data_IF_492342004787
#
_entry.id   IF_492342004787
#
_cell.length_a   1.000
_cell.length_b   1.000
_cell.length_c   1.000
_cell.angle_alpha   90.00
_cell.angle_beta   90.00
_cell.angle_gamma   90.00
#
_symmetry.space_group_name_H-M   'P 1'
#
loop_
_entity.id
_entity.type
_entity.pdbx_description
1 polymer ?
#
# COMPACT_ATOMS: atom_id res chain seq x y z
N UNK A 1 -4.31 -7.18 -14.53
CA UNK A 1 -4.40 -5.82 -13.88
C UNK A 1 -4.88 -5.78 -12.75
N UNK A 2 -4.33 -4.96 -11.68
CA UNK A 2 -5.17 -5.04 -10.23
C UNK A 2 -6.94 -4.51 -10.62
N UNK A 3 -7.54 -5.10 -10.64
CA UNK A 3 -9.06 -4.73 -10.35
C UNK A 3 -9.66 -3.83 -9.50
N UNK A 4 -10.38 -2.56 -10.10
CA UNK A 4 -10.49 -1.76 -9.16
C UNK A 4 -11.94 -1.60 -8.51
N UNK A 5 -12.22 -1.33 -7.34
CA UNK A 5 -13.38 -2.03 -6.39
C UNK A 5 -13.89 0.10 -5.98
N UNK A 6 -14.94 0.20 -6.35
CA UNK A 6 -15.29 1.79 -5.94
C UNK A 6 -16.25 1.31 -4.80
N UNK A 7 -15.99 2.35 -3.04
CA UNK A 7 -17.04 2.38 -2.46
C UNK A 7 -17.67 3.58 -2.79
N UNK A 8 -19.13 3.63 -2.62
CA UNK A 8 -20.49 4.46 -3.19
C UNK A 8 -21.50 4.66 -2.20
N UNK A 9 -21.93 5.32 -1.73
CA UNK A 9 -22.93 5.49 -0.41
C UNK A 9 -22.93 6.55 -0.46
N UNK A 10 -24.30 7.56 0.48
CA UNK A 10 -23.98 8.93 0.77
C UNK A 10 -23.44 9.01 2.41
N UNK A 11 -23.44 10.15 2.66
CA UNK A 11 -22.55 10.87 3.39
C UNK A 11 -22.50 10.12 5.08
N UNK A 12 -21.59 10.26 5.64
CA UNK A 12 -21.57 9.02 7.37
C UNK A 12 -22.19 7.98 7.10
N UNK A 13 -22.03 7.11 6.28
CA UNK A 13 -22.34 5.71 6.12
C UNK A 13 -20.76 4.49 6.68
N UNK A 14 -20.12 5.17 6.76
CA UNK A 14 -18.40 4.50 7.37
C UNK A 14 -17.54 4.27 6.17
N UNK A 15 -18.12 4.49 4.85
CA UNK A 15 -17.28 4.06 3.37
C UNK A 15 -15.67 4.38 4.18
N UNK A 16 -15.28 5.58 4.61
CA UNK A 16 -13.87 5.97 5.23
C UNK A 16 -13.26 5.04 5.90
N UNK A 17 -14.05 4.66 7.07
CA UNK A 17 -13.85 3.62 7.85
C UNK A 17 -13.37 2.07 7.34
N UNK A 18 -14.28 2.23 6.21
CA UNK A 18 -14.75 0.45 5.93
C UNK A 18 -13.11 0.43 4.45
N UNK A 19 -12.90 1.82 4.18
CA UNK A 19 -11.87 2.22 3.31
C UNK A 19 -10.60 1.54 4.41
N UNK A 20 -10.13 2.45 5.22
CA UNK A 20 -9.00 1.72 5.72
C UNK A 20 -9.03 0.63 6.65
N UNK A 21 -10.49 0.29 6.79
CA UNK A 21 -10.11 -1.08 7.14
C UNK A 21 -9.98 -2.08 6.35
N UNK A 22 -9.96 -2.25 5.03
CA UNK A 22 -9.77 -3.28 4.03
C UNK A 22 -8.47 -2.41 3.26
N UNK A 23 -8.16 -1.45 3.41
CA UNK A 23 -6.78 -1.22 2.82
C UNK A 23 -5.67 -2.16 3.91
N UNK A 24 -5.98 -1.73 4.87
CA UNK A 24 -4.97 -1.98 6.46
C UNK A 24 -3.64 -1.07 6.19
N UNK A 25 -4.02 0.29 5.63
CA UNK A 25 -3.26 1.36 5.98
C UNK A 25 -2.61 1.59 7.26
N UNK A 26 -0.81 2.08 6.94
CA UNK A 26 -0.48 2.35 8.30
C UNK A 26 -1.04 4.09 8.15
N UNK A 27 -1.75 4.46 9.22
CA UNK A 27 -2.10 5.82 9.45
C UNK A 27 -0.86 6.08 10.09
N UNK A 28 0.55 5.98 10.42
CA UNK A 28 1.91 5.99 10.87
C UNK A 28 2.14 6.74 10.09
N UNK A 29 2.24 7.04 8.64
CA UNK A 29 3.01 8.28 7.79
C UNK A 29 2.15 9.54 7.78
N UNK A 30 0.99 9.59 8.03
CA UNK A 30 0.19 10.56 7.60
C UNK A 30 -0.53 10.91 8.37
N UNK A 31 -0.71 11.18 9.94
CA UNK A 31 -1.39 12.19 10.56
C UNK A 31 -0.56 13.09 11.39
N UNK A 32 -0.92 14.61 11.16
CA UNK A 32 -1.05 15.72 11.54
C UNK A 32 -0.74 16.61 11.08
N UNK A 33 -1.35 16.79 9.64
CA UNK A 33 -1.87 18.17 9.22
C UNK A 33 -2.96 18.67 8.27
N UNK A 34 -3.78 19.28 9.22
CA UNK A 34 -5.00 19.86 9.20
C UNK A 34 -4.95 20.62 7.69
N UNK A 35 -6.45 19.46 6.97
CA UNK A 35 -6.05 20.34 5.17
C UNK A 35 -6.28 19.29 4.48
N UNK A 36 -6.22 17.90 4.35
CA UNK A 36 -6.65 17.02 3.82
C UNK A 36 -8.41 17.04 3.51
N UNK A 37 -8.83 17.79 3.01
CA UNK A 37 -10.23 17.38 1.84
C UNK A 37 -9.94 17.46 0.72
N UNK A 38 -9.78 17.00 0.06
CA UNK A 38 -11.73 17.46 -1.01
C UNK A 38 -11.26 16.31 -2.10
N UNK A 39 -10.17 15.26 -2.15
CA UNK A 39 -9.99 14.66 -3.51
C UNK A 39 -10.06 12.94 -3.00
N UNK A 40 -10.37 11.66 -3.62
CA UNK A 40 -10.58 10.92 -3.64
C UNK A 40 -9.14 9.79 -3.09
N UNK A 41 -9.39 9.00 -2.07
CA UNK A 41 -8.48 8.09 -1.26
C UNK A 41 -8.52 6.69 -2.04
N UNK A 42 -7.51 6.72 -3.03
CA UNK A 42 -6.80 5.65 -3.62
C UNK A 42 -5.94 4.93 -2.51
N UNK A 43 -6.50 3.03 -2.43
CA UNK A 43 -5.78 2.60 -1.90
C UNK A 43 -5.63 1.15 -2.30
N UNK A 44 -4.34 -0.30 -1.82
CA UNK A 44 -4.79 -1.10 -2.29
C UNK A 44 -5.07 -2.14 -1.17
N UNK A 45 -5.97 -2.97 -1.79
CA UNK A 45 -6.59 -4.12 -0.45
C UNK A 45 -5.45 -5.30 -0.78
N UNK A 46 -4.50 -5.97 0.37
CA UNK A 46 -3.64 -6.80 0.24
C UNK A 46 -4.19 -8.08 1.43
N UNK A 47 -5.54 -8.86 0.44
CA UNK A 47 -5.77 -9.75 1.69
C UNK A 47 -4.47 -10.78 1.49
N UNK A 48 -4.99 -11.62 3.24
CA UNK A 48 -3.58 -12.57 2.94
C UNK A 48 -3.96 -13.80 2.17
N UNK A 49 -5.38 -14.05 1.69
CA UNK A 49 -5.72 -14.97 0.53
C UNK A 49 -6.02 -14.21 -0.39
N UNK A 50 -5.82 -15.05 -1.99
CA UNK A 50 -6.02 -14.34 -3.08
C UNK A 50 -5.62 -12.69 -3.73
N UNK A 51 -6.07 -12.53 -4.61
CA UNK A 51 -5.48 -11.47 -5.34
C UNK A 51 -5.83 -10.20 -4.89
N UNK A 52 -5.22 -9.17 -4.85
CA UNK A 52 -5.06 -7.73 -4.54
C UNK A 52 -5.87 -7.28 -5.49
N UNK A 53 -6.47 -5.94 -4.76
CA UNK A 53 -7.47 -4.54 -5.79
C UNK A 53 -7.23 -3.41 -5.25
N UNK A 54 -7.43 -2.50 -6.08
CA UNK A 54 -7.56 -1.32 -5.95
C UNK A 54 -8.91 -0.60 -5.15
N UNK A 55 -9.06 0.00 -3.78
CA UNK A 55 -9.99 0.20 -3.34
C UNK A 55 -9.95 2.03 -3.43
N UNK A 56 -11.05 3.13 -4.43
CA UNK A 56 -11.43 4.22 -4.10
C UNK A 56 -12.74 4.25 -3.44
N UNK A 57 -12.18 4.97 -2.41
CA UNK A 57 -13.67 6.05 -1.91
C UNK A 57 -13.72 7.08 -2.29
N UNK A 58 -15.44 7.15 -2.97
CA UNK A 58 -15.51 8.14 -3.63
C UNK A 58 -16.09 9.49 -3.26
N UNK A 59 -16.15 9.48 -1.94
CA UNK A 59 -16.14 10.78 -0.95
C UNK A 59 -18.10 10.63 -1.19
N UNK A 60 -18.80 11.30 0.19
CA UNK A 60 -20.26 11.30 -0.36
C UNK A 60 -20.50 11.83 -1.25
N UNK A 61 -21.72 11.40 -1.96
CA UNK A 61 -22.59 11.64 -3.02
C UNK A 61 -23.41 12.97 -2.95
N UNK A 62 -23.43 13.18 -1.86
CA UNK A 62 -24.17 14.50 -0.97
C UNK A 62 -23.75 15.47 -0.22
N UNK A 63 -23.31 16.29 -1.16
CA UNK A 63 -22.66 17.32 -0.28
C UNK A 63 -23.58 18.67 -0.67
N UNK A 64 -23.95 19.00 0.52
CA UNK A 64 -24.95 20.24 0.25
C UNK A 64 -24.50 21.76 0.19
N UNK A 65 -24.39 21.76 -1.07
CA UNK A 65 -23.55 23.46 -1.01
C UNK A 65 -23.87 23.40 -2.89
N UNK A 66 -24.80 24.53 -3.55
CA UNK A 66 -25.53 24.80 -4.41
C UNK A 66 -24.70 24.85 -5.28
N UNK A 67 -23.71 25.43 -5.25
CA UNK A 67 -22.21 26.18 -6.49
C UNK A 67 -21.09 24.52 -6.93
N UNK A 68 -21.11 23.48 -5.90
CA UNK A 68 -20.11 22.88 -6.07
C UNK A 68 -19.88 21.38 -6.01
N UNK A 69 -21.98 21.10 -5.90
CA UNK A 69 -22.05 19.66 -5.59
C UNK A 69 -21.94 19.11 -7.18
N UNK A 70 -22.27 19.57 -7.98
CA UNK A 70 -22.83 19.30 -9.54
C UNK A 70 -21.38 18.79 -9.74
N UNK A 71 -20.14 19.20 -9.48
CA UNK A 71 -18.91 18.92 -10.04
C UNK A 71 -18.34 17.23 -8.92
N UNK A 72 -18.97 17.27 -8.05
CA UNK A 72 -18.08 16.31 -6.76
C UNK A 72 -19.43 15.12 -6.75
N UNK A 73 -20.49 15.49 -7.83
CA UNK A 73 -21.24 14.11 -8.03
C UNK A 73 -21.21 13.61 -9.37
N UNK A 74 -20.56 14.75 -10.06
CA UNK A 74 -19.74 13.87 -11.91
C UNK A 74 -18.87 13.10 -11.07
N UNK A 75 -18.05 13.49 -10.28
CA UNK A 75 -16.39 13.11 -10.03
C UNK A 75 -16.72 11.27 -9.36
N UNK A 76 -18.01 11.22 -8.47
CA UNK A 76 -18.18 10.07 -7.74
C UNK A 76 -18.53 8.74 -8.61
N UNK A 77 -19.59 9.70 -9.26
CA UNK A 77 -20.20 8.68 -10.63
C UNK A 77 -19.17 8.77 -11.95
N UNK A 78 -18.19 9.23 -12.36
CA UNK A 78 -17.15 8.88 -12.92
C UNK A 78 -16.20 7.71 -12.56
N UNK A 79 -15.95 7.56 -10.88
CA UNK A 79 -15.40 6.27 -10.21
C UNK A 79 -16.13 5.37 -10.40
N UNK A 80 -17.15 5.19 -10.36
CA UNK A 80 -18.20 4.19 -10.18
C UNK A 80 -18.13 3.26 -11.40
N UNK A 81 -18.41 4.55 -12.83
CA UNK A 81 -18.38 3.86 -13.89
C UNK A 81 -17.07 3.20 -14.54
N UNK A 82 -16.19 3.13 -14.08
CA UNK A 82 -14.81 3.18 -14.25
C UNK A 82 -14.39 1.89 -13.67
N UNK A 83 -15.25 1.41 -12.30
CA UNK A 83 -14.26 0.30 -11.60
C UNK A 83 -15.30 -0.99 -12.18
N UNK A 84 -14.41 -2.13 -11.51
CA UNK A 84 -14.55 -3.89 -12.28
C UNK A 84 -15.97 -3.95 -11.18
N UNK A 85 -15.97 -3.47 -9.97
CA UNK A 85 -16.93 -3.62 -9.11
C UNK A 85 -17.25 -2.23 -8.31
N UNK A 86 -18.38 -2.50 -7.85
CA UNK A 86 -19.20 -1.38 -6.82
C UNK A 86 -19.64 -1.96 -5.59
N UNK A 87 -18.96 -1.24 -4.46
CA UNK A 87 -19.33 -1.76 -3.40
C UNK A 87 -20.43 -0.48 -2.78
N UNK A 88 -21.45 -0.53 -2.50
CA UNK A 88 -22.69 0.36 -1.91
C UNK A 88 -22.77 0.31 -0.70
N UNK A 89 -22.50 0.63 -0.01
CA UNK A 89 -22.47 0.86 1.53
C UNK A 89 -23.44 1.79 1.74
N UNK A 90 -24.47 1.18 2.53
CA UNK A 90 -25.38 1.86 3.69
C UNK A 90 -25.57 1.64 4.92
N UNK A 91 -26.14 2.37 5.90
CA UNK A 91 -26.06 2.54 7.11
C UNK A 91 -27.01 1.43 7.77
N UNK A 92 -27.05 -0.02 8.93
CA UNK A 92 -27.70 -0.43 9.31
C UNK A 92 -28.42 0.33 10.39
N UNK A 93 -27.85 1.48 10.96
CA UNK A 93 -28.70 1.92 12.07
C UNK A 93 -29.05 2.98 11.78
N UNK A 94 -29.36 3.83 10.64
CA UNK A 94 -30.40 5.02 10.56
C UNK A 94 -31.41 4.35 9.11
N UNK A 95 -31.08 2.82 8.74
CA UNK A 95 -31.75 2.53 7.48
C UNK A 95 -32.38 3.45 6.40
N UNK A 96 -33.20 2.95 5.73
CA UNK A 96 -33.51 3.02 4.14
C UNK A 96 -33.68 5.20 4.30
N UNK A 97 -32.94 5.38 3.60
CA UNK A 97 -32.90 6.97 3.20
C UNK A 97 -33.18 7.24 1.67
N UNK A 98 -33.80 8.54 1.04
CA UNK A 98 -33.90 8.87 -0.36
C UNK A 98 -32.76 8.84 -0.85
N UNK A 99 -31.95 9.32 -0.50
CA UNK A 99 -30.54 8.94 -1.27
C UNK A 99 -29.80 8.26 -1.52
N UNK A 100 -30.05 7.19 -0.47
CA UNK A 100 -29.72 5.85 -0.64
C UNK A 100 -30.37 5.00 -2.58
N UNK A 101 -31.72 5.52 -2.63
CA UNK A 101 -33.22 5.65 -3.85
C UNK A 101 -31.88 6.01 -4.97
N UNK A 102 -31.97 7.21 -4.74
CA UNK A 102 -30.91 8.20 -5.87
C UNK A 102 -30.30 7.85 -6.48
N UNK A 103 -29.11 7.03 -5.49
CA UNK A 103 -27.79 6.81 -5.67
C UNK A 103 -28.12 4.91 -6.20
N UNK A 104 -28.84 4.08 -5.99
CA UNK A 104 -29.53 3.31 -6.09
C UNK A 104 -30.23 3.23 -7.75
N UNK A 105 -30.74 3.93 -8.38
CA UNK A 105 -31.34 4.47 -9.51
C UNK A 105 -30.03 4.46 -10.49
N UNK A 106 -29.34 5.35 -9.73
CA UNK A 106 -28.22 5.67 -10.88
C UNK A 106 -27.36 4.47 -10.71
N UNK A 107 -26.64 3.50 -10.05
CA UNK A 107 -25.82 2.41 -10.10
C UNK A 107 -26.69 1.33 -10.97
N UNK A 108 -28.13 1.23 -10.87
CA UNK A 108 -28.75 0.01 -11.77
C UNK A 108 -28.55 0.33 -13.58
N UNK A 109 -28.17 1.60 -13.63
CA UNK A 109 -27.74 2.34 -15.18
C UNK A 109 -26.55 1.73 -15.65
N UNK A 110 -25.52 1.96 -14.76
CA UNK A 110 -23.98 1.24 -14.81
C UNK A 110 -23.96 -0.44 -14.96
N UNK A 111 -23.49 -0.86 -16.06
CA UNK A 111 -23.31 -2.19 -16.76
C UNK A 111 -22.37 -2.59 -15.57
N UNK A 112 -22.30 -2.43 -14.13
CA UNK A 112 -21.25 -2.51 -13.28
C UNK A 112 -21.76 -3.80 -12.19
N UNK A 113 -21.17 -4.76 -11.51
CA UNK A 113 -21.87 -5.69 -10.53
C UNK A 113 -21.72 -4.56 -9.75
N UNK A 114 -23.08 -5.07 -8.88
CA UNK A 114 -23.19 -3.61 -7.91
C UNK A 114 -23.34 -4.96 -6.30
N UNK A 115 -22.18 -4.99 -4.95
CA UNK A 115 -22.83 -5.39 -3.88
C UNK A 115 -23.30 -4.47 -2.80
N UNK A 116 -24.22 -4.72 -2.15
CA UNK A 116 -24.64 -4.03 -1.30
C UNK A 116 -24.04 -4.58 0.34
N UNK A 117 -23.25 -3.89 0.97
CA UNK A 117 -22.55 -3.42 2.30
C UNK A 117 -23.29 -2.74 3.05
N UNK A 118 -24.45 -3.32 4.38
CA UNK A 118 -24.90 -2.77 4.83
C UNK A 118 -23.59 -2.90 6.52
N UNK A 119 -23.58 -1.56 6.71
CA UNK A 119 -22.47 -0.81 7.58
C UNK A 119 -22.88 -1.03 8.96
N UNK A 120 -22.10 -0.99 9.94
CA UNK A 120 -22.40 -0.71 11.54
C UNK A 120 -24.08 -1.05 11.99
N UNK A 121 -23.32 -2.68 11.33
CA UNK A 121 -24.25 -3.74 12.13
C UNK A 121 -24.03 -4.26 13.64
N UNK A 122 -23.21 -3.50 14.28
CA UNK A 122 -22.50 -3.50 15.88
C UNK A 122 -23.92 -3.53 16.95
N UNK A 123 -24.14 -4.75 17.15
CA UNK A 123 -25.09 -5.03 17.97
C UNK A 123 -26.55 -5.13 17.70
N UNK A 124 -26.57 -5.07 16.60
CA UNK A 124 -27.93 -5.45 15.75
C UNK A 124 -27.92 -7.10 15.57
N UNK A 125 -29.24 -7.64 15.06
CA UNK A 125 -29.63 -8.69 14.32
C UNK A 125 -29.07 -8.78 12.98
N UNK A 126 -28.24 -9.38 12.46
CA UNK A 126 -27.49 -9.26 11.35
C UNK A 126 -28.87 -9.84 10.58
N UNK A 127 -29.69 -10.50 10.66
CA UNK A 127 -30.50 -11.00 9.56
C UNK A 127 -31.73 -10.04 9.67
N UNK A 128 -32.31 -9.44 10.40
CA UNK A 128 -33.51 -8.78 10.75
C UNK A 128 -32.87 -7.39 9.70
N UNK A 129 -31.68 -6.92 9.76
CA UNK A 129 -30.81 -5.88 9.12
C UNK A 129 -31.05 -5.86 7.90
N UNK A 130 -30.20 -7.29 7.28
CA UNK A 130 -30.39 -7.56 6.34
C UNK A 130 -31.64 -7.83 5.12
N UNK A 131 -32.78 -8.12 5.96
CA UNK A 131 -34.25 -8.54 5.51
C UNK A 131 -34.75 -6.72 5.25
N UNK A 132 -34.52 -5.66 6.09
CA UNK A 132 -34.99 -4.47 6.08
C UNK A 132 -34.28 -4.07 4.72
N UNK A 133 -32.98 -4.38 4.38
CA UNK A 133 -32.43 -3.82 3.08
C UNK A 133 -32.51 -4.79 1.74
N UNK A 134 -33.35 -6.06 2.02
CA UNK A 134 -33.92 -6.85 0.46
C UNK A 134 -34.83 -6.02 -0.41
N UNK A 135 -35.45 -5.12 -0.10
CA UNK A 135 -36.08 -3.82 -0.87
C UNK A 135 -35.27 -3.58 -1.81
N UNK A 136 -34.11 -3.23 -1.84
CA UNK A 136 -33.17 -2.67 -2.61
C UNK A 136 -32.65 -4.01 -4.05
N UNK A 137 -33.30 -4.98 -3.54
CA UNK A 137 -33.34 -6.02 -4.85
C UNK A 137 -31.72 -5.56 -5.23
N UNK A 138 -30.86 -5.27 -4.71
CA UNK A 138 -29.32 -6.07 -5.07
C UNK A 138 -28.86 -7.28 -4.24
N UNK A 139 -27.90 -7.69 -5.07
CA UNK A 139 -27.59 -9.73 -4.20
C UNK A 139 -26.35 -9.54 -4.89
N UNK A 140 -25.10 -10.33 -4.02
CA UNK A 140 -25.34 -10.41 -2.88
C UNK A 140 -25.17 -9.07 -1.60
N UNK A 141 -25.65 -9.08 -0.74
CA UNK A 141 -25.63 -8.52 0.57
C UNK A 141 -24.89 -8.84 1.69
N UNK A 142 -23.88 -7.92 1.96
CA UNK A 142 -22.87 -8.13 3.51
C UNK A 142 -23.10 -7.34 4.27
N UNK A 143 -23.33 -7.81 5.77
CA UNK A 143 -23.26 -7.00 7.10
C UNK A 143 -21.94 -7.20 7.76
N UNK A 144 -21.44 -5.89 7.83
CA UNK A 144 -20.59 -5.61 8.36
C UNK A 144 -20.33 -4.79 9.62
N UNK A 145 -19.30 -4.94 9.96
CA UNK A 145 -18.71 -3.66 11.28
C UNK A 145 -17.45 -3.32 10.99
N UNK A 146 -17.17 -2.28 10.05
CA UNK A 146 -16.23 -1.63 9.66
C UNK A 146 -15.04 -0.65 10.96
N UNK A 147 -15.82 -0.76 11.71
CA UNK A 147 -15.22 -0.13 13.05
C UNK A 147 -14.50 -1.28 13.90
N UNK A 148 -15.41 -2.74 13.76
CA UNK A 148 -15.00 -3.67 14.67
C UNK A 148 -14.44 -5.07 13.86
N UNK A 149 -14.22 -4.38 12.83
CA UNK A 149 -13.40 -5.67 11.56
C UNK A 149 -14.31 -6.86 11.23
N UNK A 150 -15.67 -6.94 11.75
CA UNK A 150 -16.82 -7.94 11.74
C UNK A 150 -16.96 -7.67 10.07
N UNK A 151 -17.50 -9.27 9.58
CA UNK A 151 -17.56 -9.21 7.87
C UNK A 151 -16.92 -9.08 6.97
N UNK A 152 -15.52 -8.32 7.27
CA UNK A 152 -14.80 -8.04 6.31
C UNK A 152 -14.73 -9.41 5.63
N UNK A 153 -13.87 -10.28 5.93
CA UNK A 153 -13.10 -11.76 5.33
C UNK A 153 -14.12 -12.04 4.25
N UNK A 154 -15.50 -12.32 4.64
CA UNK A 154 -16.25 -12.24 3.93
C UNK A 154 -16.63 -11.81 2.47
N UNK A 155 -17.12 -10.31 2.70
CA UNK A 155 -17.17 -9.18 1.70
C UNK A 155 -15.54 -9.23 0.76
N UNK A 156 -14.39 -9.56 1.07
CA UNK A 156 -13.55 -9.61 0.78
C UNK A 156 -13.30 -10.66 -0.39
N UNK A 157 -13.61 -11.67 0.34
CA UNK A 157 -13.64 -12.99 -0.23
C UNK A 157 -14.91 -12.84 -1.18
N UNK A 158 -15.55 -12.40 -1.36
CA UNK A 158 -16.93 -12.48 -2.65
C UNK A 158 -16.46 -11.59 -3.46
N UNK A 159 -15.31 -10.02 -3.12
CA UNK A 159 -14.78 -9.23 -4.15
C UNK A 159 -14.43 -9.83 -5.17
N UNK A 160 -13.26 -10.59 -4.37
CA UNK A 160 -12.05 -11.47 -5.16
C UNK A 160 -12.57 -12.44 -6.62
N UNK A 161 -13.74 -13.05 -5.77
CA UNK A 161 -14.69 -13.80 -7.18
C UNK A 161 -15.59 -13.11 -7.71
N UNK A 162 -16.18 -12.31 -7.76
CA UNK A 162 -16.92 -11.38 -8.60
C UNK A 162 -16.01 -10.54 -9.14
N UNK A 163 -14.61 -9.86 -9.16
CA UNK A 163 -13.78 -9.53 -9.88
C UNK A 163 -13.13 -10.37 -10.99
N UNK A 164 -13.08 -9.31 -12.47
CA UNK A 164 -13.12 -10.59 -13.57
C UNK A 164 -11.42 -10.75 -13.02
N UNK A 165 -11.79 -12.65 -13.79
CA UNK A 165 -10.52 -13.34 -14.33
C UNK A 165 -9.33 -12.16 -14.54
N UNK A 166 -7.99 -12.05 -14.26
CA UNK A 166 -6.78 -11.23 -14.60
C UNK A 166 -7.07 -11.31 -16.14
N UNK A 167 -7.98 -11.06 -16.74
CA UNK A 167 -7.77 -10.04 -18.43
C UNK A 167 -6.70 -10.39 -18.77
N UNK A 168 -6.25 -11.83 -19.61
CA UNK A 168 -4.55 -12.15 -19.64
C UNK A 168 -3.54 -11.23 -19.39
N UNK A 169 -3.60 -10.82 -18.08
CA UNK A 169 -1.99 -10.74 -17.44
C UNK A 169 -1.34 -11.15 -18.15
N UNK A 170 -1.21 -11.72 -19.10
CA UNK A 170 -0.06 -12.53 -19.29
C UNK A 170 1.34 -12.68 -18.18
N UNK A 171 1.12 -13.91 -18.03
CA UNK A 171 2.24 -13.98 -16.87
C UNK A 171 3.87 -13.28 -17.20
N UNK A 172 3.96 -11.83 -17.00
CA UNK A 172 4.75 -10.94 -17.69
C UNK A 172 6.03 -12.18 -17.90
N UNK A 173 6.53 -12.39 -18.94
CA UNK A 173 6.98 -13.63 -18.73
C UNK A 173 8.23 -13.46 -17.61
N UNK A 174 7.82 -14.33 -16.41
CA UNK A 174 9.22 -14.45 -15.43
C UNK A 174 10.24 -14.78 -15.58
N UNK A 175 10.48 -14.41 -16.89
CA UNK A 175 12.30 -14.29 -17.51
C UNK A 175 13.26 -13.36 -15.84
N UNK A 176 13.52 -14.30 -14.78
CA UNK A 176 14.21 -14.07 -13.89
C UNK A 176 15.40 -12.98 -14.46
N UNK A 177 16.18 -12.77 -15.34
CA UNK A 177 16.80 -11.83 -15.85
C UNK A 177 16.30 -10.66 -16.46
N UNK A 178 14.88 -10.17 -16.01
CA UNK A 178 14.56 -8.73 -16.96
C UNK A 178 13.85 -7.96 -15.11
N UNK A 179 14.33 -6.76 -15.35
CA UNK A 179 14.31 -6.35 -14.19
C UNK A 179 13.04 -5.15 -14.57
N UNK A 180 11.98 -5.44 -13.54
CA UNK A 180 10.73 -4.72 -13.74
C UNK A 180 10.58 -3.65 -13.04
N UNK A 181 10.25 -2.42 -14.41
CA UNK A 181 10.83 -0.87 -13.66
C UNK A 181 9.43 -0.25 -13.76
N UNK A 182 8.96 0.45 -12.68
CA UNK A 182 7.96 1.59 -12.56
C UNK A 182 8.72 2.78 -12.30
N UNK A 183 7.91 3.83 -13.44
CA UNK A 183 8.27 5.37 -12.74
C UNK A 183 6.86 5.89 -12.57
N UNK A 184 7.36 6.24 -11.68
CA UNK A 184 6.33 7.43 -10.52
C UNK A 184 6.18 9.01 -10.26
N UNK A 185 5.67 9.37 -10.27
CA UNK A 185 5.22 10.73 -9.79
C UNK A 185 4.49 11.74 -10.14
N UNK A 186 4.40 12.63 -9.65
CA UNK A 186 3.40 13.91 -9.52
C UNK A 186 3.10 14.32 -11.53
N UNK A 187 2.31 14.83 -12.10
CA UNK A 187 1.91 14.85 -13.22
C UNK A 187 3.05 16.39 -13.51
N UNK A 188 4.01 16.17 -14.58
CA UNK A 188 4.99 17.37 -14.92
C UNK A 188 6.12 17.17 -14.04
N UNK A 189 6.17 16.55 -13.56
CA UNK A 189 7.70 16.57 -13.10
C UNK A 189 9.03 16.29 -13.66
N UNK A 190 8.49 15.93 -14.70
CA UNK A 190 9.26 14.98 -16.30
C UNK A 190 9.28 13.48 -16.71
N UNK A 191 8.54 12.61 -15.90
CA UNK A 191 8.41 11.15 -16.12
C UNK A 191 8.66 11.13 -17.87
N UNK A 192 7.31 11.45 -18.93
CA UNK A 192 7.73 11.38 -19.76
C UNK A 192 8.77 11.85 -20.52
N UNK A 193 9.76 12.85 -20.42
CA UNK A 193 10.83 13.14 -20.53
C UNK A 193 11.43 12.36 -20.38
N UNK A 194 11.61 11.67 -19.04
CA UNK A 194 12.71 10.31 -18.80
C UNK A 194 12.33 9.12 -19.52
N UNK A 195 11.72 8.88 -19.54
CA UNK A 195 11.21 7.76 -20.25
C UNK A 195 11.74 7.63 -21.63
N UNK A 196 11.30 8.82 -22.77
CA UNK A 196 11.41 9.57 -24.03
C UNK A 196 12.94 9.63 -24.09
N UNK A 197 13.80 10.16 -23.18
CA UNK A 197 14.83 9.80 -23.39
C UNK A 197 15.85 8.88 -23.28
N UNK A 198 15.48 7.45 -22.18
CA UNK A 198 15.53 6.58 -22.18
C UNK A 198 15.82 5.62 -23.34
N UNK A 199 14.07 5.87 -24.05
CA UNK A 199 14.17 5.22 -25.31
C UNK A 199 15.20 5.76 -26.49
N UNK A 200 15.48 6.92 -26.43
CA UNK A 200 16.29 7.63 -27.72
C UNK A 200 17.42 7.09 -27.56
N UNK A 201 18.43 7.08 -26.58
CA UNK A 201 19.66 6.70 -26.38
C UNK A 201 20.02 5.70 -27.27
N UNK A 202 21.54 5.84 -28.10
CA UNK A 202 21.95 4.80 -28.79
C UNK A 202 22.00 3.43 -28.31
N UNK A 203 22.37 3.56 -26.75
CA UNK A 203 22.30 2.19 -26.02
C UNK A 203 21.16 1.28 -25.93
N UNK A 204 20.24 1.64 -26.02
CA UNK A 204 18.46 1.16 -25.58
C UNK A 204 18.09 0.99 -27.08
N UNK A 205 18.20 -0.56 -26.70
CA UNK A 205 16.69 -0.82 -27.86
C UNK A 205 15.13 -1.56 -27.53
N UNK A 206 14.66 -0.53 -28.18
CA UNK A 206 13.35 -0.49 -27.58
C UNK A 206 12.63 -1.75 -28.24
N UNK A 207 11.98 -2.65 -27.56
CA UNK A 207 11.34 -4.00 -29.05
C UNK A 207 10.20 -3.22 -28.33
N UNK A 208 9.17 -4.14 -29.24
CA UNK A 208 7.16 -4.08 -28.79
C UNK A 208 7.01 -5.45 -29.33
N UNK A 209 6.22 -6.15 -28.21
CA UNK A 209 6.31 -7.21 -27.45
C UNK A 209 4.63 -7.18 -28.45
N UNK A 210 4.77 -7.56 -29.69
CA UNK A 210 2.66 -7.53 -30.34
C UNK A 210 2.12 -8.82 -29.37
N UNK A 211 0.80 -8.63 -29.06
CA UNK A 211 -0.06 -9.45 -28.36
C UNK A 211 -0.24 -9.50 -27.04
N UNK A 212 -0.48 -8.19 -26.08
CA UNK A 212 -0.88 -7.99 -25.25
C UNK A 212 -2.28 -6.86 -25.21
N UNK A 213 -3.13 -7.40 -25.32
CA UNK A 213 -4.34 -6.92 -25.47
C UNK A 213 -4.97 -5.82 -24.13
N UNK A 214 -5.14 -4.58 -24.90
CA UNK A 214 -6.09 -3.65 -24.35
C UNK A 214 -5.59 -2.44 -23.56
N UNK A 215 -4.91 -2.85 -22.70
CA UNK A 215 -4.17 -1.73 -21.77
C UNK A 215 -3.08 -1.79 -20.69
N UNK A 216 -1.88 -2.18 -21.10
CA UNK A 216 -1.19 -2.17 -20.52
C UNK A 216 0.58 -2.47 -21.46
N UNK A 217 0.71 -1.04 -22.45
CA UNK A 217 2.10 -1.26 -22.79
C UNK A 217 3.19 -1.24 -22.09
N UNK A 218 3.45 -2.91 -21.97
CA UNK A 218 5.07 -2.65 -20.98
C UNK A 218 6.11 -2.18 -22.55
N UNK A 219 7.38 -1.69 -22.41
CA UNK A 219 8.15 -1.63 -22.98
C UNK A 219 9.28 -2.45 -22.63
N UNK A 220 10.42 -3.11 -23.06
CA UNK A 220 11.28 -3.75 -22.81
C UNK A 220 12.52 -3.15 -23.40
N UNK A 221 13.23 -2.94 -22.55
CA UNK A 221 14.71 -2.19 -22.86
C UNK A 221 16.04 -3.27 -22.32
N UNK A 222 16.82 -3.39 -23.41
CA UNK A 222 18.10 -3.39 -23.29
C UNK A 222 19.13 -2.57 -23.24
N UNK A 223 20.22 -2.16 -21.91
CA UNK A 223 20.54 -1.93 -21.71
C UNK A 223 21.73 -2.09 -20.80
N UNK A 224 23.56 -2.13 -21.64
CA UNK A 224 24.39 -2.91 -21.06
C UNK A 224 24.80 -4.38 -20.65
N UNK A 225 24.02 -4.77 -21.17
CA UNK A 225 23.58 -6.33 -21.69
C UNK A 225 22.80 -6.70 -20.43
N UNK A 226 21.85 -5.94 -20.07
CA UNK A 226 20.74 -6.19 -19.05
C UNK A 226 19.43 -5.97 -19.96
N UNK A 227 18.51 -6.51 -19.68
CA UNK A 227 17.05 -6.45 -20.26
C UNK A 227 16.16 -5.86 -18.69
N UNK A 228 14.99 -4.89 -18.95
CA UNK A 228 14.53 -3.92 -18.37
C UNK A 228 13.54 -3.97 -19.26
N UNK A 229 11.92 -4.47 -18.12
CA UNK A 229 10.87 -3.97 -18.55
C UNK A 229 9.95 -2.75 -17.90
N UNK A 230 9.76 -1.71 -18.78
CA UNK A 230 9.45 -0.43 -18.45
C UNK A 230 7.77 -0.42 -17.98
N UNK A 231 7.45 -1.20 -16.77
CA UNK A 231 5.41 -1.23 -16.56
C UNK A 231 4.61 0.16 -16.36
N UNK A 232 3.68 0.26 -17.47
CA UNK A 232 3.01 1.60 -17.76
C UNK A 232 3.69 2.59 -18.25
N UNK A 233 3.81 2.04 -19.53
CA UNK A 233 4.17 3.49 -20.69
C UNK A 233 3.28 3.56 -21.45
N UNK A 234 2.15 3.51 -21.08
CA UNK A 234 0.75 3.50 -22.25
C UNK A 234 0.58 5.45 -22.04
N UNK A 235 0.49 5.96 -20.47
CA UNK A 235 0.32 6.92 -20.62
C UNK A 235 1.63 8.18 -20.88
N UNK A 236 2.41 7.46 -20.76
CA UNK A 236 3.79 8.40 -21.65
C UNK A 236 3.73 8.22 -23.40
N UNK A 237 3.16 7.48 -24.00
CA UNK A 237 2.98 7.44 -25.27
C UNK A 237 2.11 8.68 -25.99
N UNK A 238 0.55 8.44 -25.01
CA UNK A 238 -0.43 8.98 -25.53
C UNK A 238 -0.28 10.72 -25.31
N UNK A 239 0.12 11.21 -24.25
CA UNK A 239 0.46 12.70 -24.59
C UNK A 239 1.22 13.53 -25.84
N UNK A 240 0.90 12.96 -26.88
CA UNK A 240 1.32 13.94 -27.56
C UNK A 240 -0.11 14.43 -28.35
N UNK A 241 -1.44 14.23 -27.61
CA UNK A 241 -2.52 14.81 -28.59
C UNK A 241 -3.58 15.36 -27.66
N UNK A 242 -4.01 14.54 -26.61
CA UNK A 242 -4.94 14.78 -25.40
C UNK A 242 -5.12 15.58 -24.40
N UNK A 243 -6.02 16.39 -23.88
CA UNK A 243 -6.08 17.71 -22.91
C UNK A 243 -6.75 17.25 -21.98
N UNK A 244 -6.34 17.11 -20.21
CA UNK A 244 -7.00 17.56 -18.96
C UNK A 244 -7.85 16.65 -18.40
N UNK A 245 -8.50 15.58 -19.34
CA UNK A 245 -9.07 14.22 -18.60
C UNK A 245 -8.54 13.31 -18.09
N UNK A 246 -6.91 13.50 -18.02
CA UNK A 246 -6.18 12.35 -17.97
C UNK A 246 -5.60 12.33 -16.32
N UNK A 247 -5.56 13.30 -15.75
CA UNK A 247 -5.47 12.69 -14.60
C UNK A 247 -5.08 11.75 -13.38
N UNK A 248 -6.67 11.48 -13.65
CA UNK A 248 -7.41 10.39 -12.59
C UNK A 248 -6.93 9.26 -13.19
N UNK A 249 -6.58 8.99 -14.22
CA UNK A 249 -6.57 7.58 -14.75
C UNK A 249 -4.60 7.49 -14.46
N UNK A 250 -3.76 8.82 -13.95
CA UNK A 250 -2.81 8.24 -13.78
C UNK A 250 -2.31 7.52 -12.07
N UNK A 251 -2.90 7.87 -11.27
CA UNK A 251 -2.97 7.50 -9.93
C UNK A 251 -3.35 5.56 -9.75
N UNK A 252 -4.58 5.53 -10.66
CA UNK A 252 -4.18 4.03 -10.31
C UNK A 252 -3.70 3.27 -11.13
N UNK A 253 -3.36 3.60 -12.44
CA UNK A 253 -2.17 3.06 -13.16
C UNK A 253 -0.80 3.39 -12.29
N UNK A 254 -0.49 4.22 -11.57
CA UNK A 254 0.40 4.60 -10.98
C UNK A 254 0.60 3.69 -9.96
N UNK A 255 -0.48 2.76 -9.18
CA UNK A 255 -0.32 1.97 -8.27
C UNK A 255 -0.29 0.27 -8.69
N UNK A 256 -1.08 0.29 -10.14
CA UNK A 256 -0.90 -0.64 -10.65
C UNK A 256 0.71 -1.11 -11.21
N UNK A 257 1.38 0.24 -11.44
CA UNK A 257 2.83 -0.19 -11.88
C UNK A 257 3.71 -0.06 -10.80
N UNK A 258 3.07 0.55 -9.30
CA UNK A 258 3.96 0.07 -8.28
C UNK A 258 3.83 -1.51 -7.88
N UNK A 259 2.85 -2.05 -8.19
CA UNK A 259 2.39 -3.33 -7.31
C UNK A 259 3.00 -4.30 -8.92
N UNK A 260 3.13 -4.05 -9.42
CA UNK A 260 3.99 -5.43 -10.77
C UNK A 260 5.15 -4.71 -11.33
N UNK A 261 5.91 -3.69 -10.35
CA UNK A 261 7.28 -3.79 -10.29
C UNK A 261 8.44 -4.04 -9.40
N UNK A 262 9.44 -4.34 -9.74
CA UNK A 262 10.22 -4.76 -8.36
C UNK A 262 10.78 -3.37 -8.08
N UNK A 263 11.33 -2.51 -9.25
CA UNK A 263 11.93 -1.38 -8.69
C UNK A 263 11.37 0.14 -8.90
N UNK A 264 10.77 0.78 -7.96
CA UNK A 264 10.17 1.77 -8.19
C UNK A 264 10.65 2.92 -7.98
N UNK A 265 11.19 3.91 -9.16
CA UNK A 265 11.85 5.13 -9.23
C UNK A 265 10.67 5.69 -9.36
N UNK A 266 10.59 6.73 -7.83
CA UNK A 266 9.78 8.42 -7.47
C UNK A 266 10.53 9.26 -7.98
N UNK A 267 9.77 10.07 -9.32
CA UNK A 267 10.36 11.43 -9.76
C UNK A 267 9.95 12.25 -8.66
N UNK A 268 10.71 13.68 -8.48
CA UNK A 268 10.38 14.44 -8.05
C UNK A 268 11.01 15.66 -8.41
N UNK A 269 10.48 16.89 -8.87
CA UNK A 269 10.53 18.08 -9.17
C UNK A 269 11.25 19.08 -8.46
N UNK A 270 13.14 19.44 -8.41
CA UNK A 270 14.11 20.13 -7.72
C UNK A 270 13.64 21.08 -7.37
N UNK A 271 12.75 21.89 -8.26
CA UNK A 271 12.02 23.36 -7.93
C UNK A 271 10.78 23.29 -7.14
N UNK A 272 9.92 22.17 -7.36
CA UNK A 272 8.87 22.39 -6.57
C UNK A 272 9.04 21.72 -5.04
N UNK A 273 10.05 20.95 -4.62
CA UNK A 273 10.09 19.95 -3.25
C UNK A 273 9.40 18.44 -3.63
N UNK A 274 9.10 18.29 -2.53
CA UNK A 274 7.98 17.38 -2.17
C UNK A 274 6.55 17.41 -1.55
N UNK A 275 6.11 17.13 -2.39
CA UNK A 275 4.13 17.67 -2.21
C UNK A 275 3.89 16.40 -1.12
N UNK A 276 2.35 16.79 -0.59
CA UNK A 276 1.55 15.66 -0.42
C UNK A 276 1.22 14.56 -1.12
N UNK A 277 0.91 14.82 -2.56
CA UNK A 277 0.86 13.67 -3.27
C UNK A 277 2.00 13.17 -3.54
N UNK A 278 3.50 12.73 -3.45
CA UNK A 278 4.66 12.97 -3.58
C UNK A 278 4.73 11.70 -2.18
N UNK A 279 4.20 12.14 -1.37
CA UNK A 279 4.32 11.44 0.13
C UNK A 279 3.72 10.52 0.14
N UNK A 280 2.18 10.37 -0.64
CA UNK A 280 1.29 9.59 -1.25
C UNK A 280 1.92 8.43 -2.06
N UNK A 281 2.20 8.68 -2.87
CA UNK A 281 3.09 7.83 -3.90
C UNK A 281 3.73 6.73 -3.66
N UNK A 282 4.68 7.67 -2.32
CA UNK A 282 6.10 7.27 -1.81
C UNK A 282 5.47 5.81 -0.47
N UNK A 283 4.12 6.96 0.32
CA UNK A 283 3.83 5.47 0.89
C UNK A 283 3.23 4.33 0.36
N UNK A 284 3.21 4.64 -0.83
CA UNK A 284 2.48 3.34 -1.44
C UNK A 284 3.18 2.17 -2.05
N UNK A 285 4.38 2.61 -2.49
CA UNK A 285 5.63 2.20 -2.50
C UNK A 285 6.29 1.20 -1.55
N UNK A 286 6.09 2.04 -0.53
CA UNK A 286 6.53 1.46 0.90
C UNK A 286 5.56 -0.07 1.41
N UNK A 287 4.34 0.35 1.10
CA UNK A 287 3.35 -0.62 1.30
C UNK A 287 3.30 -1.62 0.01
N UNK A 288 3.39 -1.36 -1.13
CA UNK A 288 3.84 -2.59 -1.83
C UNK A 288 5.22 -3.63 -1.62
N UNK A 289 5.77 -3.03 -0.95
CA UNK A 289 7.39 -2.99 -0.29
C UNK A 289 8.08 -3.28 -1.65
N UNK A 290 8.32 -2.37 -2.82
CA UNK A 290 9.32 -2.65 -3.87
C UNK A 290 10.45 -1.98 -3.29
N UNK A 291 11.20 -2.23 -4.49
CA UNK A 291 12.76 -1.30 -4.47
C UNK A 291 12.73 0.10 -4.68
N UNK A 292 12.70 1.18 -3.75
CA UNK A 292 12.57 2.38 -4.07
C UNK A 292 14.08 3.15 -4.43
N UNK A 293 14.05 3.76 -5.42
CA UNK A 293 15.13 5.09 -5.78
C UNK A 293 14.36 6.27 -6.04
N UNK A 294 15.15 7.28 -5.35
CA UNK A 294 14.22 8.44 -5.85
C UNK A 294 15.35 9.39 -6.77
N UNK A 295 14.61 10.02 -7.66
CA UNK A 295 15.18 10.39 -8.69
C UNK A 295 14.55 12.26 -8.72
N UNK A 296 15.37 12.73 -8.52
CA UNK A 296 14.97 14.14 -8.32
C UNK A 296 15.92 15.36 -9.57
N UNK A 297 14.58 15.55 -10.20
CA UNK A 297 14.31 15.79 -11.54
C UNK A 297 14.61 17.19 -11.97
N UNK A 298 15.13 17.66 -13.03
CA UNK A 298 15.22 19.20 -13.64
C UNK A 298 15.99 20.07 -12.77
N UNK A 299 17.08 19.23 -11.84
CA UNK A 299 18.29 19.45 -11.40
C UNK A 299 19.18 20.83 -11.89
N UNK A 300 19.63 20.79 -13.32
CA UNK A 300 19.99 21.18 -13.75
C UNK A 300 19.81 23.08 -13.66
N UNK A 301 18.64 23.40 -13.90
CA UNK A 301 17.98 24.42 -13.99
C UNK A 301 18.08 25.32 -12.54
N UNK A 302 18.61 25.37 -11.52
CA UNK A 302 18.42 25.46 -10.11
C UNK A 302 20.19 26.23 -9.89
N UNK A 303 20.19 27.67 -9.20
CA UNK A 303 21.24 28.03 -8.82
C UNK A 303 21.63 27.03 -7.49
N UNK A 304 22.83 27.47 -7.14
CA UNK A 304 23.74 26.98 -5.77
C UNK A 304 22.81 27.44 -4.69
N UNK A 305 22.18 28.46 -4.58
CA UNK A 305 21.15 28.07 -3.19
C UNK A 305 20.25 27.76 -3.00
N UNK A 306 19.16 27.72 -4.39
CA UNK A 306 18.52 26.71 -4.23
C UNK A 306 18.77 25.16 -4.24
N UNK A 307 19.66 24.64 -4.57
CA UNK A 307 19.96 23.62 -4.71
C UNK A 307 20.43 23.08 -3.41
N UNK A 308 20.93 24.09 -2.30
CA UNK A 308 21.62 24.25 -1.13
C UNK A 308 19.78 24.13 -0.17
N UNK A 309 18.94 24.67 -0.84
CA UNK A 309 17.45 24.54 0.10
C UNK A 309 16.60 23.40 -0.22
N UNK A 310 16.48 23.07 -1.74
CA UNK A 310 16.18 21.58 -2.25
C UNK A 310 16.74 20.24 -1.05
N UNK A 311 18.35 20.27 -1.49
CA UNK A 311 18.80 19.35 -0.09
C UNK A 311 18.43 19.07 1.25
N UNK A 312 18.11 20.55 1.72
CA UNK A 312 17.26 20.21 3.14
C UNK A 312 16.10 20.28 3.64
N UNK A 313 15.20 20.57 2.60
CA UNK A 313 14.35 20.14 2.42
C UNK A 313 13.96 18.62 2.01
N UNK A 314 14.60 18.05 1.55
CA UNK A 314 14.96 16.50 1.09
C UNK A 314 15.06 15.50 2.11
N UNK A 315 16.24 16.54 2.97
CA UNK A 315 16.81 14.97 4.25
C UNK A 315 15.64 15.78 4.85
N UNK A 316 14.79 16.62 5.50
CA UNK A 316 13.58 16.63 6.53
C UNK A 316 12.41 15.61 5.55
N UNK A 317 12.07 15.74 4.60
CA UNK A 317 10.59 15.31 3.89
C UNK A 317 10.86 13.69 3.55
N UNK A 318 12.20 13.29 3.52
CA UNK A 318 12.48 11.98 3.22
C UNK A 318 13.72 11.66 4.64
N UNK A 319 13.53 11.90 5.73
CA UNK A 319 14.52 11.46 6.52
C UNK A 319 13.85 10.01 6.77
N UNK A 320 12.60 9.34 6.82
CA UNK A 320 12.13 8.09 7.06
C UNK A 320 12.27 6.99 6.36
N UNK A 321 12.72 7.35 4.75
CA UNK A 321 13.54 6.60 3.83
C UNK A 321 14.97 6.49 3.93
N UNK A 322 15.61 7.00 4.46
CA UNK A 322 17.18 6.82 4.71
C UNK A 322 17.82 5.92 4.01
N UNK A 323 17.39 4.72 3.77
CA UNK A 323 17.91 3.76 2.64
C UNK A 323 17.76 4.13 1.05
N UNK A 324 16.57 4.22 0.85
CA UNK A 324 15.92 5.19 -0.56
C UNK A 324 17.37 5.74 -1.06
N UNK A 325 18.10 5.44 -2.39
CA UNK A 325 18.89 6.36 -3.15
C UNK A 325 18.21 7.39 -3.38
N UNK A 326 19.13 8.70 -3.75
CA UNK A 326 18.81 9.69 -3.79
C UNK A 326 19.77 10.63 -4.77
N UNK A 327 19.40 10.61 -5.95
CA UNK A 327 19.98 10.92 -7.42
C UNK A 327 19.53 12.46 -7.77
N UNK A 328 19.97 13.59 -7.93
CA UNK A 328 20.11 14.09 -8.95
C UNK A 328 20.05 14.16 -10.19
N UNK A 329 19.23 14.50 -11.42
CA UNK A 329 19.16 14.08 -12.42
C UNK A 329 18.35 15.23 -13.14
N UNK A 330 19.12 15.85 -14.53
CA UNK A 330 18.10 15.93 -15.76
C UNK A 330 17.88 15.10 -16.74
N UNK A 331 16.40 14.95 -16.85
CA UNK A 331 16.03 13.89 -18.08
C UNK A 331 15.64 14.96 -19.50
N UNK A 332 16.18 16.45 -19.35
CA UNK A 332 15.98 16.91 -20.49
C UNK A 332 17.32 16.96 -20.93
N UNK A 333 18.53 16.09 -20.17
CA UNK A 333 20.22 16.83 -20.64
C UNK A 333 20.84 15.40 -20.30
N UNK A 334 20.09 14.49 -20.18
CA UNK A 334 20.76 12.71 -19.58
C UNK A 334 22.02 12.99 -18.58
N UNK A 335 22.10 14.03 -18.07
CA UNK A 335 22.95 13.81 -16.58
C UNK A 335 21.92 13.51 -15.85
N UNK A 336 22.92 12.50 -14.50
CA UNK A 336 22.60 11.68 -14.03
C UNK A 336 22.13 10.01 -13.80
N UNK A 337 21.73 9.92 -15.48
CA UNK A 337 20.71 8.63 -15.76
C UNK A 337 21.97 7.37 -15.75
N UNK A 338 23.17 7.46 -15.78
CA UNK A 338 23.74 6.43 -15.53
C UNK A 338 23.82 5.81 -14.06
N UNK A 339 24.11 6.71 -12.99
CA UNK A 339 23.78 7.08 -11.46
C UNK A 339 22.71 6.35 -11.24
N UNK A 340 21.80 6.28 -12.20
CA UNK A 340 20.13 5.90 -11.73
C UNK A 340 20.03 4.57 -12.09
N UNK A 341 21.00 4.30 -13.16
CA UNK A 341 20.36 2.41 -13.31
C UNK A 341 21.39 1.91 -11.82
N UNK A 342 22.86 2.42 -11.93
CA UNK A 342 23.56 1.50 -11.04
C UNK A 342 22.82 1.79 -9.23
N UNK A 343 21.91 2.84 -9.18
CA UNK A 343 21.03 2.62 -8.12
C UNK A 343 20.09 2.01 -8.48
N UNK A 344 19.46 1.72 -9.49
CA UNK A 344 18.41 0.44 -9.88
C UNK A 344 18.80 -0.93 -9.56
N UNK A 345 20.13 -1.42 -10.47
CA UNK A 345 20.80 -2.40 -9.71
C UNK A 345 21.11 -2.78 -8.35
N UNK A 346 21.53 -1.93 -7.32
CA UNK A 346 21.83 -1.99 -6.20
C UNK A 346 20.13 -2.47 -5.54
N UNK A 347 19.26 -1.39 -5.40
CA UNK A 347 17.98 -1.63 -4.92
C UNK A 347 17.39 -2.81 -5.39
N UNK A 348 17.46 -3.33 -6.71
CA UNK A 348 17.22 -4.62 -7.36
C UNK A 348 17.85 -5.75 -6.77
N UNK A 349 19.49 -5.61 -6.82
CA UNK A 349 19.93 -7.08 -5.71
C UNK A 349 19.81 -6.87 -4.34
N UNK A 350 19.37 -5.89 -4.08
CA UNK A 350 19.02 -5.90 -2.46
C UNK A 350 17.71 -6.69 -2.49
N UNK A 351 16.73 -6.00 -2.84
CA UNK A 351 15.39 -6.42 -2.94
C UNK A 351 14.97 -7.95 -3.05
N UNK A 352 15.87 -8.38 -4.51
CA UNK A 352 15.50 -9.66 -4.51
C UNK A 352 16.73 -10.66 -4.34
N UNK A 353 17.56 -10.27 -3.08
CA UNK A 353 18.63 -11.18 -2.14
C UNK A 353 17.78 -12.49 -1.72
N UNK A 354 18.65 -13.41 -2.15
CA UNK A 354 18.41 -15.04 -1.46
C UNK A 354 18.56 -15.15 -0.17
N UNK A 355 17.85 -15.23 0.89
CA UNK A 355 19.03 -15.39 2.70
C UNK A 355 18.77 -16.93 2.73
N UNK A 356 19.58 -17.60 3.57
CA UNK A 356 19.56 -18.84 4.07
C UNK A 356 18.98 -18.88 5.76
N UNK A 357 18.17 -19.75 6.36
CA UNK A 357 18.05 -19.69 7.27
C UNK A 357 19.08 -19.67 8.32
N UNK A 358 20.07 -19.85 7.78
CA UNK A 358 21.39 -20.32 8.87
C UNK A 358 21.46 -18.54 9.10
N UNK A 359 22.21 -17.94 8.30
CA UNK A 359 22.77 -16.59 7.78
C UNK A 359 21.16 -15.48 8.75
N UNK A 360 20.06 -16.06 8.53
CA UNK A 360 19.22 -14.74 9.14
C UNK A 360 19.16 -15.39 10.87
N UNK A 361 19.07 -16.58 10.86
CA UNK A 361 18.91 -16.81 12.51
C UNK A 361 20.56 -16.23 13.00
N UNK A 362 21.62 -16.68 12.27
CA UNK A 362 22.95 -16.00 13.66
C UNK A 362 22.98 -14.66 13.45
N UNK A 363 22.26 -14.20 12.24
CA UNK A 363 22.15 -12.27 12.32
C UNK A 363 20.95 -11.88 13.37
N UNK A 364 19.83 -12.81 13.41
CA UNK A 364 18.85 -12.51 14.41
C UNK A 364 19.85 -12.04 16.11
N UNK A 365 20.76 -13.64 16.22
CA UNK A 365 20.93 -13.65 17.29
C UNK A 365 22.06 -12.29 17.89
N UNK A 366 22.83 -12.12 17.14
CA UNK A 366 23.88 -11.44 16.72
C UNK A 366 22.94 -9.95 17.42
N UNK A 367 22.08 -9.49 17.07
CA UNK A 367 21.04 -8.54 16.92
C UNK A 367 20.65 -8.75 18.44
N UNK A 368 20.25 -9.57 18.83
CA UNK A 368 19.22 -10.03 19.91
C UNK A 368 20.35 -9.78 21.27
N UNK A 369 21.52 -10.37 21.10
CA UNK A 369 22.78 -10.13 22.16
C UNK A 369 23.35 -8.63 22.47
N UNK A 370 23.47 -8.27 21.02
CA UNK A 370 23.76 -6.99 21.06
C UNK A 370 22.60 -5.62 21.86
N UNK A 371 21.36 -5.47 21.87
CA UNK A 371 20.41 -4.97 22.08
C UNK A 371 18.90 -6.39 22.32
N UNK A 372 18.99 -6.38 23.51
CA UNK A 372 17.58 -7.12 24.28
C UNK A 372 16.18 -6.19 24.56
N UNK A 373 15.40 -6.86 24.32
CA UNK A 373 13.98 -6.13 23.78
C UNK A 373 13.47 -5.46 25.60
N UNK A 374 13.10 -4.64 25.23
CA UNK A 374 12.74 -4.27 26.92
C UNK A 374 11.49 -5.18 27.24
N UNK A 375 11.25 -5.39 28.59
CA UNK A 375 10.81 -6.22 29.38
C UNK A 375 9.02 -5.39 29.55
N UNK A 376 8.31 -6.16 29.21
CA UNK A 376 6.91 -5.87 29.18
C UNK A 376 6.01 -6.57 30.21
N UNK A 377 5.71 -6.07 30.71
CA UNK A 377 4.55 -6.78 31.80
C UNK A 377 5.70 -7.79 33.24
N UNK A 378 6.78 -7.55 33.43
CA UNK A 378 7.97 -8.73 33.89
C UNK A 378 8.32 -9.74 32.64
N UNK A 379 8.45 -9.46 31.91
CA UNK A 379 8.79 -10.90 30.93
C UNK A 379 9.06 -10.12 29.29
N UNK A 380 10.81 -10.36 29.34
CA UNK A 380 10.97 -9.97 27.79
C UNK A 380 10.56 -11.07 26.66
N UNK A 381 10.35 -10.87 25.68
CA UNK A 381 10.01 -11.70 24.16
C UNK A 381 11.12 -11.99 24.20
N UNK A 382 11.60 -13.66 23.64
CA UNK A 382 12.54 -14.62 23.68
C UNK A 382 12.21 -14.56 22.21
N UNK A 383 13.40 -14.19 21.25
CA UNK A 383 13.53 -14.26 20.06
C UNK A 383 14.52 -15.92 19.50
N UNK A 384 13.82 -17.03 19.17
CA UNK A 384 14.38 -18.25 18.89
C UNK A 384 15.35 -18.44 18.03
N UNK A 385 14.45 -18.31 16.72
CA UNK A 385 15.07 -18.53 15.29
C UNK A 385 14.43 -17.66 14.09
N UNK A 386 15.37 -17.23 13.09
CA UNK A 386 14.06 -16.31 12.22
C UNK A 386 14.76 -17.50 10.97
N UNK A 387 13.79 -17.01 9.67
CA UNK A 387 13.74 -18.04 8.37
C UNK A 387 13.73 -16.63 7.36
N UNK A 388 13.66 -17.00 6.45
CA UNK A 388 13.56 -15.57 4.65
C UNK A 388 11.60 -16.17 5.07
N UNK A 389 11.09 -15.12 4.67
CA UNK A 389 10.13 -15.06 4.20
C UNK A 389 9.23 -14.60 3.05
N UNK A 390 10.31 -14.22 2.14
CA UNK A 390 9.93 -13.59 1.01
C UNK A 390 11.05 -12.83 0.32
N UNK A 391 11.20 -12.68 -0.61
CA UNK A 391 11.72 -11.62 -1.60
C UNK A 391 11.03 -10.19 -1.93
N UNK A 392 11.36 -9.38 -2.21
CA UNK A 392 11.43 -7.86 -2.67
C UNK A 392 9.77 -7.83 -2.51
N UNK A 393 9.80 -7.58 -0.57
CA UNK A 393 10.73 -6.90 -0.39
C UNK A 393 11.39 -8.04 0.94
N UNK A 394 12.90 -8.20 1.38
CA UNK A 394 13.83 -9.37 2.06
C UNK A 394 12.39 -9.69 3.73
N UNK A 395 11.71 -10.24 3.42
CA UNK A 395 10.94 -10.74 4.61
C UNK A 395 11.46 -11.64 5.60
N UNK A 396 11.75 -11.20 6.73
CA UNK A 396 12.32 -12.21 8.07
C UNK A 396 10.89 -12.55 8.99
N UNK A 397 10.83 -13.82 9.09
CA UNK A 397 10.05 -14.22 10.14
C UNK A 397 10.67 -14.14 11.51
N UNK A 398 10.27 -14.19 12.57
CA UNK A 398 10.80 -14.41 13.73
C UNK A 398 9.95 -15.47 14.37
N UNK A 399 10.20 -16.21 14.80
CA UNK A 399 9.62 -17.20 15.68
C UNK A 399 9.98 -17.08 17.39
N UNK A 400 9.12 -17.25 18.27
CA UNK A 400 9.70 -16.72 19.45
C UNK A 400 7.99 -16.59 20.46
N UNK A 401 8.61 -16.49 21.82
CA UNK A 401 7.89 -16.33 22.32
C UNK A 401 7.63 -14.93 22.94
N UNK A 402 6.27 -14.45 23.38
CA UNK A 402 5.87 -12.89 23.61
C UNK A 402 6.16 -12.25 22.37
N UNK A 403 6.49 -12.46 21.35
CA UNK A 403 6.97 -11.53 20.48
C UNK A 403 5.82 -10.38 19.96
N UNK A 404 4.57 -10.87 20.00
CA UNK A 404 3.54 -9.98 20.18
C UNK A 404 3.40 -8.70 21.12
N UNK A 405 3.94 -8.95 22.35
CA UNK A 405 4.47 -8.02 23.03
C UNK A 405 5.69 -6.91 22.78
N UNK A 406 6.40 -6.97 21.61
CA UNK A 406 7.65 -6.30 21.12
C UNK A 406 6.99 -4.89 20.60
N UNK A 407 8.20 -3.71 20.83
CA UNK A 407 7.59 -2.40 20.55
C UNK A 407 8.15 -2.60 19.30
N UNK A 408 7.40 -1.58 18.23
CA UNK A 408 7.60 -1.08 16.62
C UNK A 408 9.54 -0.86 16.90
N UNK A 409 9.87 -0.29 18.30
CA UNK A 409 10.86 0.70 17.88
C UNK A 409 12.17 -0.64 18.02
N UNK A 410 11.84 -1.97 18.77
CA UNK A 410 12.62 -2.84 18.39
C UNK A 410 12.40 -3.68 17.11
N UNK A 411 11.41 -3.35 16.39
CA UNK A 411 11.33 -4.16 15.44
C UNK A 411 12.01 -3.13 14.17
N UNK A 412 12.14 -1.76 14.56
CA UNK A 412 12.80 -1.08 13.43
C UNK A 412 14.53 -1.13 14.32
N UNK A 413 14.54 -1.26 15.21
CA UNK A 413 16.12 -2.07 15.65
C UNK A 413 16.67 -3.11 14.65
N UNK A 414 15.79 -4.10 14.37
CA UNK A 414 16.57 -5.28 13.61
C UNK A 414 16.52 -4.95 12.51
N UNK A 415 15.24 -4.16 11.82
CA UNK A 415 15.35 -3.76 10.46
C UNK A 415 16.62 -2.94 10.37
N UNK A 416 17.21 -1.88 10.92
CA UNK A 416 18.67 -1.53 10.84
C UNK A 416 19.24 -2.15 10.90
N UNK A 417 19.67 -3.18 11.90
CA UNK A 417 21.13 -3.87 12.03
C UNK A 417 21.16 -4.72 10.89
N UNK A 418 19.76 -5.75 10.10
CA UNK A 418 20.02 -5.98 9.29
C UNK A 418 20.06 -5.66 8.01
N UNK A 419 19.83 -4.54 7.74
CA UNK A 419 19.74 -3.53 6.70
C UNK A 419 21.73 -2.91 7.07
N UNK A 420 22.45 -2.75 7.86
CA UNK A 420 23.69 -2.76 7.95
C UNK A 420 24.31 -3.89 8.06
N UNK A 421 24.02 -5.09 8.67
CA UNK A 421 24.82 -6.62 8.40
C UNK A 421 25.09 -7.14 6.96
N UNK A 422 23.54 -6.85 6.18
CA UNK A 422 23.37 -7.73 4.80
C UNK A 422 23.81 -6.11 3.74
N UNK A 423 24.24 -5.08 3.94
CA UNK A 423 24.62 -3.61 3.33
C UNK A 423 23.41 -3.40 2.23
N UNK A 424 21.78 -3.90 2.88
CA UNK A 424 20.58 -3.39 1.67
C UNK A 424 20.98 -1.96 1.78
N UNK A 425 20.78 -1.54 0.56
CA UNK A 425 19.89 -0.28 -0.23
C UNK A 425 19.14 -0.20 -0.90
N UNK A 426 18.37 0.36 -0.92
CA UNK A 426 17.22 0.74 -2.13
C UNK A 426 16.11 -0.68 -2.03
N UNK A 427 15.77 -0.71 -0.67
CA UNK A 427 15.09 -1.84 -0.54
C UNK A 427 14.13 -1.34 0.99
N UNK A 428 12.76 -1.72 1.42
CA UNK A 428 12.21 -2.07 2.66
C UNK A 428 13.02 -3.44 3.21
N UNK A 429 12.82 -3.52 4.29
CA UNK A 429 12.73 -4.91 4.87
C UNK A 429 11.65 -4.97 5.90
N UNK A 430 10.96 -6.63 5.92
CA UNK A 430 9.95 -6.79 6.50
C UNK A 430 10.47 -7.69 7.82
N UNK A 431 9.89 -7.55 8.74
CA UNK A 431 10.25 -8.18 9.97
C UNK A 431 8.53 -9.05 10.23
N UNK A 432 8.35 -10.50 10.24
CA UNK A 432 6.86 -10.94 10.45
C UNK A 432 7.28 -11.76 11.49
N UNK A 433 6.67 -11.54 13.06
CA UNK A 433 6.15 -12.38 14.04
C UNK A 433 5.28 -13.03 14.12
N UNK A 434 6.08 -14.60 14.94
CA UNK A 434 5.13 -15.68 14.92
C UNK A 434 5.25 -16.02 16.52
N UNK A 435 4.38 -16.62 17.12
CA UNK A 435 4.43 -17.28 18.21
C UNK A 435 3.99 -18.04 17.88
N UNK A 436 4.40 -19.78 18.88
CA UNK A 436 4.12 -20.68 18.77
C UNK A 436 2.72 -20.82 19.33
N UNK A 437 1.77 -22.18 19.74
CA UNK A 437 0.73 -22.31 20.31
C UNK A 437 1.34 -22.30 21.38
N UNK A 438 0.54 -21.90 22.55
CA UNK A 438 0.67 -21.92 23.85
C UNK A 438 0.15 -23.26 24.57
N UNK A 439 0.68 -24.20 24.67
CA UNK A 439 -0.07 -25.16 25.45
C UNK A 439 -0.91 -25.41 26.48
N UNK A 440 -0.51 -24.23 27.12
CA UNK A 440 -1.33 -24.33 28.64
C UNK A 440 -2.21 -23.03 28.56
N UNK A 441 -2.33 -22.39 27.34
CA UNK A 441 -3.60 -21.46 26.86
C UNK A 441 -5.03 -22.15 27.47
N UNK A 442 -5.53 -21.39 28.30
CA UNK A 442 -7.27 -21.72 29.17
C UNK A 442 -6.99 -22.71 30.34
N UNK A 443 -5.61 -23.45 30.73
CA UNK A 443 -5.35 -24.24 31.63
C UNK A 443 -4.97 -23.20 32.68
N UNK A 444 -5.59 -23.50 33.83
CA UNK A 444 -5.49 -22.66 35.19
C UNK A 444 -4.50 -22.97 35.89
N UNK A 445 -3.19 -22.35 36.10
CA UNK A 445 -2.52 -22.88 36.61
C UNK A 445 -3.19 -23.00 38.28
N UNK A 446 -3.11 -24.26 38.81
CA UNK A 446 -3.20 -24.69 39.88
C UNK A 446 -2.38 -24.15 40.75
N UNK A 447 -2.71 -22.85 41.58
CA UNK A 447 -1.93 -22.68 42.62
C UNK A 447 -0.98 -23.75 43.73
N UNK A 448 0.29 -23.75 43.63
CA UNK A 448 0.27 -24.77 44.43
C UNK A 448 0.27 -24.52 45.96
N UNK A 449 0.10 -25.20 46.99
CA UNK A 449 -0.54 -24.84 48.76
C UNK A 449 0.35 -23.75 48.90
N UNK A 450 1.22 -23.44 49.06
CA UNK A 450 2.61 -22.33 48.94
C UNK A 450 2.84 -20.85 48.11
N UNK A 451 1.72 -21.44 47.14
CA UNK A 451 1.48 -19.57 46.48
C UNK A 451 -0.20 -19.11 47.23
N UNK A 452 -1.21 -20.52 47.34
CA UNK A 452 -2.62 -20.00 48.29
C UNK A 452 -2.42 -19.93 49.26
N UNK A 453 -1.50 -20.20 50.22
CA UNK A 453 -0.88 -19.68 51.45
C UNK A 453 -0.66 -17.72 51.37
N UNK A 454 0.61 -17.79 50.65
CA UNK A 454 1.12 -16.41 50.46
C UNK A 454 -0.07 -15.46 49.95
N UNK A 455 -0.98 -15.75 49.19
CA UNK A 455 -2.42 -15.01 48.62
C UNK A 455 -3.39 -14.89 49.45
N UNK A 456 -3.05 -15.67 50.60
CA UNK A 456 -4.35 -14.96 51.75
C UNK A 456 -3.82 -14.98 52.60
N UNK A 457 -2.31 -14.86 52.70
CA UNK A 457 -1.73 -13.40 53.71
C UNK A 457 -1.68 -12.68 52.99
N UNK A 458 -1.28 -11.98 51.88
CA UNK A 458 -1.84 -10.38 51.58
C UNK A 458 -3.05 -9.93 51.30
N UNK A 459 -3.82 -11.41 51.06
CA UNK A 459 -5.67 -10.55 51.28
C UNK A 459 -5.87 -10.31 52.22
N UNK A 460 -5.26 -11.06 53.65
CA UNK A 460 -5.63 -10.60 54.87
C UNK A 460 -4.92 -9.20 54.97
N UNK A 461 -3.77 -9.12 54.87
CA UNK A 461 -3.32 -7.37 54.66
C UNK A 461 -3.34 -6.43 54.23
N UNK A 462 -4.25 -6.77 52.75
CA UNK A 462 -5.17 -5.47 52.15
C UNK A 462 -6.26 -5.35 53.01
N UNK A 463 -7.15 -6.33 53.80
CA UNK A 463 -8.27 -5.96 53.87
C UNK A 463 -7.77 -5.26 55.90
N UNK A 464 -6.90 -5.30 56.24
CA UNK A 464 -6.53 -5.18 57.49
C UNK A 464 -6.21 -3.49 57.67
N UNK A 465 -6.06 -2.57 56.07
CA UNK A 465 -6.10 -1.16 55.89
C UNK A 465 -7.36 -1.03 55.19
#
# INVERSE_FOLDING_TARGET
MLPLVALVGRPNVGKSTLYNALTRSREALVHDLPGVTRDRHYGVCRPEQGRHFVLVDTGGLAGEDEGLAGATARQTRAAAAEADLVLFVVDAREGESALDRDILAWLRKLDRPVFLVVNKTDGLDEQAVLADFSRYGISPMFGVSSAHRRGLDDLIEATQAALPEDGDTAVLEDDPERIRLAFVGRPNVGKSTLVNRLLGEERMIASEVPGTTRDAIAVDLDRDGRTYRLIDTAGIRRRSRVEEAIEKFSVVKSLQAIESSQVTILLLDASEGVSDQDATILGHVLDAGRGLVVAINKWDGLDSYRREQTRQLLDRKLGFVPWAERLFISALHGSGLRELFAAIHRAHASATRRFTTSEVTRALEEAYRGFQPPVVRGHTAKLRYAHPGGDNPPTFIVHGSRVKTLPDSYTRYLENFFRKRFKLVGTPIRFQFREGENPYEGRKNPLTERQVRQRKRMLRHVKKK
#
